data_IF_704983086767
#
_entry.id   IF_704983086767
#
_cell.length_a   1.000
_cell.length_b   1.000
_cell.length_c   1.000
_cell.angle_alpha   90.00
_cell.angle_beta   90.00
_cell.angle_gamma   90.00
#
_symmetry.space_group_name_H-M   'P 1'
#
loop_
_entity.id
_entity.type
_entity.pdbx_description
1 polymer ?
#
# COMPACT_ATOMS: atom_id res chain seq x y z
N UNK A 1 -2.52 -20.96 -13.40
CA UNK A 1 -1.53 -21.19 -12.52
C UNK A 1 -1.50 -22.93 -11.39
N UNK A 2 -2.20 -23.45 -11.52
CA UNK A 2 -2.64 -23.97 -10.67
C UNK A 2 -2.11 -25.91 -11.69
N UNK A 3 -2.31 -25.34 -12.62
CA UNK A 3 -1.64 -26.07 -13.84
C UNK A 3 -0.60 -26.23 -14.32
N UNK A 4 -0.07 -25.14 -15.23
CA UNK A 4 1.37 -24.63 -15.61
C UNK A 4 2.35 -23.66 -14.53
N UNK A 5 2.23 -23.30 -13.53
CA UNK A 5 3.01 -22.10 -12.63
C UNK A 5 2.72 -21.01 -13.04
N UNK A 6 2.87 -20.41 -11.63
CA UNK A 6 3.62 -18.32 -12.74
C UNK A 6 4.88 -18.61 -13.49
N UNK A 7 5.80 -19.62 -13.49
CA UNK A 7 6.72 -18.87 -14.94
C UNK A 7 6.27 -19.36 -15.87
N UNK A 8 5.30 -20.22 -16.33
CA UNK A 8 4.71 -20.27 -17.16
C UNK A 8 3.78 -19.45 -18.00
N UNK A 9 3.19 -18.92 -16.84
CA UNK A 9 2.43 -17.53 -17.31
C UNK A 9 3.07 -16.68 -17.64
N UNK A 10 4.57 -16.19 -16.38
CA UNK A 10 4.86 -15.04 -17.16
C UNK A 10 5.23 -15.16 -18.79
N UNK A 11 5.66 -16.79 -19.23
CA UNK A 11 6.13 -16.86 -20.30
C UNK A 11 5.17 -16.18 -21.71
N UNK A 12 4.01 -16.58 -21.05
CA UNK A 12 2.85 -16.46 -21.97
C UNK A 12 2.45 -15.33 -21.79
N UNK A 13 2.44 -14.16 -21.06
CA UNK A 13 2.81 -12.88 -20.80
C UNK A 13 3.45 -12.64 -21.94
N UNK A 14 4.97 -12.76 -21.73
CA UNK A 14 6.08 -12.05 -22.80
C UNK A 14 5.66 -12.15 -24.03
N UNK A 15 5.28 -13.14 -24.72
CA UNK A 15 4.94 -13.52 -25.79
C UNK A 15 3.62 -12.39 -26.17
N UNK A 16 2.66 -11.71 -25.26
CA UNK A 16 1.36 -11.16 -25.61
C UNK A 16 1.83 -9.63 -25.41
N UNK A 17 2.39 -9.05 -24.18
CA UNK A 17 3.21 -7.83 -23.71
C UNK A 17 4.27 -7.65 -23.11
N UNK A 18 5.31 -7.57 -23.82
CA UNK A 18 6.94 -8.14 -23.78
C UNK A 18 7.37 -6.81 -22.77
N UNK A 19 6.53 -5.95 -22.81
CA UNK A 19 6.81 -4.95 -21.92
C UNK A 19 6.62 -4.59 -20.97
N UNK A 20 5.47 -5.42 -20.56
CA UNK A 20 5.02 -5.33 -19.16
C UNK A 20 5.70 -7.11 -18.39
N UNK A 21 6.28 -7.66 -18.97
CA UNK A 21 6.70 -8.99 -18.78
C UNK A 21 7.93 -8.72 -18.00
N UNK A 22 9.06 -8.13 -19.03
CA UNK A 22 10.30 -7.18 -18.82
C UNK A 22 10.77 -6.75 -17.66
N UNK A 23 9.69 -6.43 -17.07
CA UNK A 23 9.21 -5.50 -15.67
C UNK A 23 8.79 -5.96 -14.42
N UNK A 24 8.37 -7.11 -14.59
CA UNK A 24 7.50 -8.11 -13.59
C UNK A 24 8.51 -9.36 -13.38
N UNK A 25 8.99 -9.47 -12.28
CA UNK A 25 9.39 -10.80 -11.56
C UNK A 25 8.93 -12.12 -11.63
N UNK A 26 8.93 -12.94 -12.56
CA UNK A 26 8.03 -14.37 -12.57
C UNK A 26 7.44 -14.57 -11.43
N UNK A 27 7.72 -14.72 -10.32
CA UNK A 27 6.71 -14.95 -9.16
C UNK A 27 5.68 -13.81 -8.68
N UNK A 28 5.26 -12.62 -9.16
CA UNK A 28 4.80 -11.59 -8.98
C UNK A 28 3.38 -11.47 -9.47
N UNK A 29 3.18 -13.09 -9.17
CA UNK A 29 1.73 -13.53 -9.61
C UNK A 29 0.44 -12.62 -9.59
N UNK A 30 0.21 -11.93 -8.64
CA UNK A 30 -0.74 -10.67 -9.11
C UNK A 30 -0.92 -9.53 -10.28
N UNK A 31 0.29 -9.53 -10.43
CA UNK A 31 0.60 -8.38 -11.24
C UNK A 31 0.44 -9.57 -12.74
N UNK A 32 1.11 -10.77 -13.35
CA UNK A 32 0.89 -11.43 -13.93
C UNK A 32 -0.19 -11.59 -14.73
N UNK A 33 -1.07 -12.38 -13.69
CA UNK A 33 -2.37 -12.60 -13.72
C UNK A 33 -3.44 -11.08 -13.97
N UNK A 34 -3.12 -10.04 -13.47
CA UNK A 34 -3.83 -8.73 -13.77
C UNK A 34 -3.23 -8.89 -15.59
N UNK A 35 -2.33 -8.46 -15.82
CA UNK A 35 -1.56 -7.91 -17.22
C UNK A 35 -2.63 -8.87 -18.34
N UNK A 36 -2.20 -10.15 -17.84
CA UNK A 36 -2.93 -11.56 -19.22
C UNK A 36 -4.52 -11.31 -18.63
N UNK A 37 -5.27 -10.91 -17.62
CA UNK A 37 -6.68 -10.52 -17.42
C UNK A 37 -7.12 -9.42 -18.32
N UNK A 38 -6.43 -8.60 -18.32
CA UNK A 38 -6.68 -7.48 -19.31
C UNK A 38 -6.42 -7.37 -20.80
N UNK A 39 -5.47 -8.34 -21.20
CA UNK A 39 -5.33 -8.89 -22.42
C UNK A 39 -5.98 -9.54 -23.39
N UNK A 40 -6.73 -10.46 -22.16
CA UNK A 40 -7.70 -11.54 -22.38
C UNK A 40 -9.07 -11.27 -22.60
N UNK A 41 -9.30 -10.02 -22.14
CA UNK A 41 -10.48 -9.29 -22.06
C UNK A 41 -10.82 -7.89 -22.70
N UNK A 42 -9.84 -7.15 -23.36
CA UNK A 42 -9.47 -7.03 -24.30
C UNK A 42 -9.17 -6.76 -25.47
N UNK A 43 -8.37 -7.82 -25.59
CA UNK A 43 -7.51 -7.59 -26.34
C UNK A 43 -6.13 -6.92 -26.88
N UNK A 44 -5.94 -6.22 -26.19
CA UNK A 44 -4.66 -4.70 -26.14
C UNK A 44 -4.06 -5.30 -24.65
N UNK A 45 -2.69 -5.23 -24.66
CA UNK A 45 -1.71 -5.36 -24.03
C UNK A 45 -1.58 -3.69 -22.90
N UNK A 46 -1.46 -4.74 -21.60
CA UNK A 46 -1.62 -3.67 -20.32
C UNK A 46 -0.54 -2.30 -20.77
N UNK A 47 0.23 -2.85 -21.58
CA UNK A 47 1.53 -1.62 -21.84
C UNK A 47 1.40 -0.74 -22.70
N UNK A 48 0.22 -1.12 -23.67
CA UNK A 48 -0.75 -0.33 -24.44
C UNK A 48 -1.45 0.69 -23.88
N UNK A 49 -2.71 0.23 -23.17
CA UNK A 49 -3.46 0.70 -22.37
C UNK A 49 -2.63 1.91 -21.50
N UNK A 50 -1.76 1.55 -21.07
CA UNK A 50 -0.90 2.20 -19.42
C UNK A 50 0.19 3.23 -20.05
N UNK A 51 0.69 3.33 -21.77
CA UNK A 51 0.96 4.59 -22.46
C UNK A 51 0.61 5.57 -21.81
N UNK A 52 1.54 6.58 -22.19
CA UNK A 52 1.45 7.90 -21.62
C UNK A 52 -0.18 8.57 -22.80
N UNK A 53 -1.09 9.11 -22.52
CA UNK A 53 -1.87 9.59 -23.23
C UNK A 53 -0.99 10.54 -23.98
N UNK A 54 -1.27 10.56 -25.29
CA UNK A 54 -1.03 11.29 -26.48
C UNK A 54 -1.71 12.83 -26.28
N UNK A 55 -2.38 12.85 -25.39
CA UNK A 55 -3.23 14.38 -25.02
C UNK A 55 -3.16 14.63 -23.12
N UNK A 56 -2.50 15.74 -22.95
CA UNK A 56 -2.87 16.00 -21.21
C UNK A 56 -4.00 16.16 -21.04
N UNK A 57 -4.83 15.96 -20.01
CA UNK A 57 -6.04 16.19 -19.58
C UNK A 57 -6.34 17.49 -19.06
N UNK A 58 -6.58 18.76 -19.64
CA UNK A 58 -6.46 19.86 -19.82
C UNK A 58 -7.27 19.88 -18.26
N UNK A 59 -8.49 19.83 -18.31
CA UNK A 59 -8.97 19.42 -16.50
C UNK A 59 -7.59 19.56 -15.46
N UNK A 60 -6.87 17.72 -15.75
CA UNK A 60 -6.03 17.53 -14.54
C UNK A 60 -4.77 18.56 -14.78
N UNK A 61 -4.56 19.11 -15.72
CA UNK A 61 -3.21 20.32 -15.90
C UNK A 61 -3.14 21.42 -15.31
N UNK A 62 -5.03 21.62 -14.93
CA UNK A 62 -4.98 22.93 -14.33
C UNK A 62 -5.12 22.97 -12.50
N UNK A 63 -4.31 21.88 -12.06
CA UNK A 63 -4.22 21.61 -11.02
C UNK A 63 -3.03 21.52 -10.53
N UNK A 64 -2.18 22.35 -9.36
CA UNK A 64 -0.53 22.29 -9.28
C UNK A 64 -1.20 20.82 -7.90
N UNK A 65 -0.40 19.58 -8.32
CA UNK A 65 -0.05 18.29 -7.41
C UNK A 65 1.00 19.02 -6.54
N UNK A 66 0.81 18.69 -5.11
CA UNK A 66 1.97 19.35 -4.36
C UNK A 66 1.91 18.30 -2.94
N UNK A 67 2.72 17.33 -3.15
CA UNK A 67 2.28 16.12 -2.17
C UNK A 67 3.16 16.80 -0.94
N UNK A 68 2.65 16.87 0.14
CA UNK A 68 2.99 16.71 1.18
C UNK A 68 3.13 15.19 1.82
N UNK A 69 4.31 14.92 2.37
CA UNK A 69 4.31 13.56 3.10
C UNK A 69 5.31 13.91 4.78
N UNK A 70 4.13 13.34 5.62
CA UNK A 70 4.18 13.42 6.82
C UNK A 70 5.88 11.97 7.64
N UNK A 71 6.32 12.46 7.12
CA UNK A 71 7.77 11.29 7.47
C UNK A 71 8.21 11.37 8.64
N UNK A 72 8.53 10.30 9.75
CA UNK A 72 9.08 10.39 10.66
C UNK A 72 10.99 9.76 10.63
N UNK A 73 11.57 11.03 11.02
CA UNK A 73 12.90 11.29 11.53
C UNK A 73 13.30 10.06 11.67
N UNK A 74 12.80 9.33 13.08
CA UNK A 74 13.66 8.21 13.64
C UNK A 74 12.44 7.19 13.49
N UNK A 75 13.33 6.17 13.11
CA UNK A 75 12.54 4.85 12.40
C UNK A 75 12.07 4.25 13.79
N UNK A 76 12.83 4.08 15.04
CA UNK A 76 12.84 3.63 16.44
C UNK A 76 11.62 4.31 16.70
N UNK A 77 11.27 5.23 16.94
CA UNK A 77 10.30 6.23 17.68
C UNK A 77 9.00 5.56 16.63
N UNK A 78 8.82 5.95 15.38
CA UNK A 78 7.66 5.24 14.63
C UNK A 78 7.33 3.82 14.97
N UNK A 79 8.37 3.00 15.28
CA UNK A 79 8.22 1.20 15.58
C UNK A 79 7.72 1.75 17.11
N UNK A 80 8.47 2.22 17.94
CA UNK A 80 7.33 2.13 19.26
C UNK A 80 5.94 2.52 19.23
N UNK A 81 5.35 3.44 18.44
CA UNK A 81 4.09 4.16 18.17
C UNK A 81 3.47 3.04 17.70
N UNK A 82 3.72 2.46 16.71
CA UNK A 82 3.09 1.23 16.30
C UNK A 82 2.61 0.32 17.25
N UNK A 83 3.62 -0.42 18.24
CA UNK A 83 3.69 -0.85 19.11
C UNK A 83 2.39 -0.41 19.78
N UNK A 84 2.39 0.59 20.73
CA UNK A 84 1.62 1.18 21.32
C UNK A 84 0.28 1.54 20.51
N UNK A 85 -0.11 1.78 19.60
CA UNK A 85 -1.12 1.80 18.68
C UNK A 85 -1.96 0.45 18.84
N UNK A 86 -1.58 -0.75 18.29
CA UNK A 86 -1.93 -1.84 18.48
C UNK A 86 -2.21 -2.27 19.82
N UNK A 87 -1.52 -2.32 20.92
CA UNK A 87 -1.79 -2.27 22.41
C UNK A 87 -3.00 -2.00 22.74
N UNK A 88 -3.42 -0.83 22.11
CA UNK A 88 -4.47 0.07 22.06
C UNK A 88 -5.43 -0.12 21.72
N UNK A 89 -5.40 -0.40 20.43
CA UNK A 89 -6.47 -1.69 19.60
C UNK A 89 -7.02 -2.50 20.41
N UNK A 90 -5.86 -3.35 20.91
CA UNK A 90 -6.82 -4.87 21.38
C UNK A 90 -6.49 -4.61 22.56
N UNK A 91 -6.30 -3.46 23.72
CA UNK A 91 -7.44 -3.33 24.50
C UNK A 91 -8.76 -2.65 23.94
N UNK A 92 -8.73 -1.91 23.57
CA UNK A 92 -10.12 -1.56 22.65
C UNK A 92 -11.02 -2.10 22.45
N UNK A 93 -11.02 -3.53 22.22
CA UNK A 93 -11.89 -4.57 21.54
C UNK A 93 -11.69 -4.93 20.55
N UNK A 94 -10.41 -4.86 19.79
CA UNK A 94 -10.10 -4.96 18.38
C UNK A 94 -10.06 -6.50 17.98
N UNK A 95 -10.63 -7.59 18.99
CA UNK A 95 -10.81 -8.85 18.59
C UNK A 95 -11.80 -9.07 18.35
N UNK A 96 -13.11 -8.26 19.21
CA UNK A 96 -14.23 -9.23 19.58
C UNK A 96 -14.74 -8.46 18.32
N UNK A 97 -14.01 -6.98 17.45
CA UNK A 97 -14.76 -6.65 16.71
C UNK A 97 -14.58 -7.47 15.24
N UNK A 98 -13.33 -8.50 15.30
CA UNK A 98 -12.77 -9.31 14.41
C UNK A 98 -13.63 -10.20 14.69
N UNK A 99 -14.19 -11.18 15.83
CA UNK A 99 -14.96 -11.97 16.22
C UNK A 99 -16.20 -11.78 14.91
N UNK A 100 -16.92 -10.73 15.89
CA UNK A 100 -17.90 -10.31 14.84
C UNK A 100 -18.22 -10.18 13.61
N UNK A 101 -17.03 -9.53 13.33
CA UNK A 101 -17.26 -10.23 11.23
C UNK A 101 -16.56 -11.45 11.24
N UNK A 102 -16.05 -12.29 11.51
CA UNK A 102 -15.70 -13.80 11.18
C UNK A 102 -17.52 -14.25 11.29
N UNK A 103 -18.00 -14.02 12.30
CA UNK A 103 -19.35 -14.49 12.41
C UNK A 103 -20.60 -14.44 11.04
N UNK A 104 -20.10 -13.11 10.33
CA UNK A 104 -20.64 -13.47 8.83
C UNK A 104 -20.43 -13.82 8.08
N UNK A 105 -21.70 -14.46 7.35
CA UNK A 105 -21.26 -15.86 6.39
C UNK A 105 -20.69 -15.31 4.46
N UNK A 106 -20.76 -13.88 4.71
CA UNK A 106 -20.08 -13.54 3.41
C UNK A 106 -18.94 -13.36 3.42
N UNK A 107 -18.15 -13.11 5.19
CA UNK A 107 -16.83 -12.91 4.77
C UNK A 107 -15.64 -14.00 4.59
N UNK A 108 -14.66 -13.86 4.39
CA UNK A 108 -13.80 -14.97 4.64
C UNK A 108 -12.54 -14.78 3.88
N UNK A 109 -11.13 -15.20 5.01
CA UNK A 109 -9.46 -14.49 4.98
C UNK A 109 -9.26 -14.29 3.78
N UNK A 110 -10.14 -14.33 2.35
CA UNK A 110 -9.45 -14.12 1.03
C UNK A 110 -9.77 -12.92 0.74
N UNK A 111 -10.82 -12.31 1.42
CA UNK A 111 -10.95 -11.10 0.86
C UNK A 111 -10.08 -9.80 0.95
N UNK A 112 -10.17 -8.70 0.76
CA UNK A 112 -9.10 -7.88 0.76
C UNK A 112 -9.39 -6.82 1.83
N UNK A 113 -10.83 -6.63 2.37
CA UNK A 113 -11.47 -6.43 4.03
C UNK A 113 -10.22 -6.84 5.11
N UNK A 114 -10.59 -8.73 5.23
CA UNK A 114 -10.17 -9.72 5.82
C UNK A 114 -8.01 -9.74 5.76
N UNK A 115 -7.62 -9.74 4.35
CA UNK A 115 -6.35 -9.74 4.45
C UNK A 115 -5.66 -8.21 4.90
N UNK A 116 -6.65 -6.89 5.39
CA UNK A 116 -6.14 -5.85 6.53
C UNK A 116 -4.91 -6.22 7.44
N UNK A 117 -3.93 -5.14 7.14
CA UNK A 117 -3.26 -5.41 8.58
C UNK A 117 -4.02 -5.60 10.10
N UNK A 118 -3.49 -6.45 10.78
CA UNK A 118 -4.06 -6.66 12.08
C UNK A 118 -5.47 -7.55 11.80
N UNK A 119 -6.34 -7.46 11.19
CA UNK A 119 -7.48 -8.36 10.98
C UNK A 119 -6.62 -9.54 10.62
N UNK A 120 -6.18 -10.09 9.35
CA UNK A 120 -5.58 -11.25 9.14
C UNK A 120 -5.15 -11.95 10.10
N UNK A 121 -4.40 -11.20 11.06
CA UNK A 121 -3.79 -11.91 12.66
C UNK A 121 -4.73 -11.86 13.66
N UNK A 122 -5.59 -11.30 13.83
CA UNK A 122 -6.77 -11.53 14.54
C UNK A 122 -7.12 -13.05 13.82
N UNK A 123 -7.92 -13.00 12.61
CA UNK A 123 -8.55 -14.05 12.23
C UNK A 123 -7.67 -15.20 12.18
N UNK A 124 -6.48 -15.41 12.16
CA UNK A 124 -5.48 -16.63 12.27
C UNK A 124 -5.55 -17.01 13.52
N UNK A 125 -5.39 -16.41 14.67
CA UNK A 125 -5.88 -16.45 16.35
C UNK A 125 -7.19 -16.69 16.36
N UNK A 126 -8.26 -16.58 16.01
CA UNK A 126 -9.28 -16.81 15.99
C UNK A 126 -9.40 -18.20 15.57
N UNK A 127 -9.04 -18.75 14.56
CA UNK A 127 -8.79 -19.56 13.95
C UNK A 127 -7.78 -21.07 14.73
N UNK A 128 -7.43 -20.74 15.79
CA UNK A 128 -6.66 -21.36 16.38
C UNK A 128 -5.19 -21.66 15.86
N UNK A 129 -4.65 -21.07 15.01
CA UNK A 129 -3.24 -21.30 14.10
C UNK A 129 -2.03 -20.61 14.76
N UNK A 130 -2.18 -19.74 15.70
CA UNK A 130 -1.79 -19.46 16.79
C UNK A 130 -2.14 -18.59 18.08
N UNK A 131 -1.06 -18.24 18.88
CA UNK A 131 -1.27 -17.68 20.11
C UNK A 131 -1.28 -16.12 20.11
N UNK A 132 -2.13 -15.93 21.33
CA UNK A 132 -2.25 -14.50 21.32
C UNK A 132 -1.27 -13.56 21.53
N UNK A 133 0.10 -13.64 21.82
CA UNK A 133 1.65 -13.19 21.90
C UNK A 133 2.15 -13.01 20.17
N UNK A 134 1.86 -14.33 19.65
CA UNK A 134 2.23 -14.25 18.52
C UNK A 134 1.41 -13.67 17.52
N UNK A 135 -0.06 -13.41 17.66
CA UNK A 135 -0.48 -12.75 17.19
C UNK A 135 -0.36 -11.12 17.04
N UNK A 136 0.24 -10.84 18.36
CA UNK A 136 0.05 -9.03 18.48
C UNK A 136 1.91 -9.15 17.98
N UNK A 137 2.30 -9.94 17.91
CA UNK A 137 4.28 -9.42 17.70
C UNK A 137 3.73 -9.85 16.02
N UNK A 138 3.02 -10.57 15.35
CA UNK A 138 2.87 -10.64 13.92
C UNK A 138 2.19 -9.19 13.39
N UNK A 139 1.51 -8.94 14.12
CA UNK A 139 0.59 -7.65 13.72
C UNK A 139 0.72 -6.48 13.50
N UNK A 140 1.85 -6.33 14.56
CA UNK A 140 3.00 -5.07 14.64
C UNK A 140 3.73 -5.23 13.60
N UNK A 141 4.14 -6.47 13.53
CA UNK A 141 5.43 -6.46 12.12
C UNK A 141 4.86 -5.92 10.97
N UNK A 142 3.53 -6.68 10.65
CA UNK A 142 2.96 -6.41 9.58
C UNK A 142 2.45 -5.36 9.35
N UNK A 143 2.47 -4.34 10.19
CA UNK A 143 2.39 -3.13 10.33
C UNK A 143 3.29 -1.85 10.37
N UNK A 144 4.84 -2.32 10.32
CA UNK A 144 5.81 -1.93 10.72
C UNK A 144 6.18 -2.27 8.95
N UNK A 145 5.62 -3.17 8.15
CA UNK A 145 5.86 -3.72 6.93
C UNK A 145 5.31 -2.80 5.75
N UNK A 146 4.22 -2.55 6.21
CA UNK A 146 3.19 -1.35 5.95
C UNK A 146 3.66 0.38 6.11
N UNK A 147 4.06 0.13 6.96
CA UNK A 147 4.52 1.65 6.92
C UNK A 147 6.12 1.82 5.95
N UNK A 148 6.83 0.52 6.15
CA UNK A 148 8.08 0.94 5.16
C UNK A 148 7.55 1.26 3.76
N UNK A 149 6.42 0.52 3.68
CA UNK A 149 6.43 0.42 2.31
C UNK A 149 5.63 1.75 1.40
N UNK A 150 4.73 2.52 2.37
CA UNK A 150 4.61 3.63 2.46
C UNK A 150 5.40 4.83 2.82
N UNK A 151 6.35 4.35 2.63
CA UNK A 151 7.58 5.62 2.88
C UNK A 151 8.44 4.96 1.95
N UNK A 152 8.79 4.14 1.29
CA UNK A 152 9.47 3.53 0.35
C UNK A 152 8.90 4.49 -0.67
N UNK A 153 7.13 4.46 -1.23
CA UNK A 153 6.39 4.73 -1.98
C UNK A 153 6.48 6.35 -2.24
N UNK A 154 6.37 7.31 -0.89
CA UNK A 154 6.19 8.36 -0.16
C UNK A 154 7.71 9.22 -1.33
N UNK A 155 9.36 7.82 -1.07
CA UNK A 155 10.33 8.64 -1.30
C UNK A 155 10.68 8.24 -2.86
N UNK A 156 9.47 7.90 -3.60
CA UNK A 156 10.00 7.68 -5.58
C UNK A 156 8.95 9.48 -5.59
N UNK A 157 8.17 9.65 -4.83
CA UNK A 157 7.80 11.33 -5.11
C UNK A 157 9.10 12.54 -5.01
N UNK A 158 10.13 12.35 -5.45
CA UNK A 158 11.00 13.37 -5.58
C UNK A 158 10.56 15.08 -4.80
N UNK A 159 9.33 15.69 -6.12
CA UNK A 159 8.84 16.61 -5.34
C UNK A 159 8.05 16.77 -4.17
N UNK A 160 8.15 16.12 -3.60
CA UNK A 160 7.18 16.52 -1.69
C UNK A 160 7.96 16.81 -1.42
N UNK A 161 7.28 18.01 -0.14
CA UNK A 161 7.39 18.39 0.62
C UNK A 161 7.43 17.20 1.91
N UNK A 162 8.86 17.32 2.60
CA UNK A 162 8.66 16.52 3.69
C UNK A 162 8.47 17.08 5.18
N UNK A 163 7.71 16.84 6.03
CA UNK A 163 7.38 17.58 7.06
C UNK A 163 7.68 16.14 8.44
N UNK A 164 8.56 16.73 9.12
CA UNK A 164 8.83 15.56 10.28
C UNK A 164 7.46 15.59 11.44
N UNK A 165 7.06 14.27 11.30
CA UNK A 165 5.55 14.45 11.97
C UNK A 165 5.97 13.71 13.70
N UNK A 166 7.43 13.81 13.90
CA UNK A 166 8.28 13.61 14.78
C UNK A 166 8.28 14.69 16.24
N UNK A 167 8.44 15.95 14.86
CA UNK A 167 8.78 16.79 16.11
C UNK A 167 7.24 17.40 16.84
N UNK A 168 7.49 18.37 17.57
CA UNK A 168 7.10 18.67 18.35
C UNK A 168 5.52 20.34 17.58
N UNK A 169 6.14 20.55 16.59
CA UNK A 169 5.80 22.10 16.02
C UNK A 169 5.49 21.63 14.56
N UNK A 170 5.17 20.01 14.40
CA UNK A 170 5.09 19.60 13.16
C UNK A 170 3.68 20.10 12.65
N UNK A 171 2.96 20.38 13.25
CA UNK A 171 1.42 20.76 12.59
C UNK A 171 1.80 22.25 11.74
N UNK A 172 2.81 22.94 12.61
CA UNK A 172 3.16 24.61 12.48
C UNK A 172 3.92 24.47 10.79
N UNK A 173 4.97 22.84 10.83
CA UNK A 173 5.82 22.73 9.95
C UNK A 173 4.51 22.48 8.75
N UNK A 174 3.62 22.09 9.04
CA UNK A 174 2.96 21.57 7.88
C UNK A 174 2.03 22.73 6.96
N UNK A 175 2.11 23.22 7.91
CA UNK A 175 0.92 24.72 7.48
C UNK A 175 2.08 25.79 7.04
N UNK A 176 3.34 25.75 7.26
CA UNK A 176 4.09 26.45 6.72
C UNK A 176 4.63 26.14 5.28
N UNK A 177 4.82 24.89 5.34
CA UNK A 177 4.97 24.09 4.07
C UNK A 177 4.25 24.67 2.85
N UNK A 178 2.08 24.26 3.21
CA UNK A 178 1.69 24.43 2.34
C UNK A 178 1.65 25.86 2.04
N UNK A 179 1.42 26.47 3.39
CA UNK A 179 1.59 28.39 2.36
C UNK A 179 2.81 28.62 1.58
N UNK A 180 3.89 28.37 1.58
CA UNK A 180 5.26 28.70 1.01
C UNK A 180 4.71 28.26 -0.67
N UNK A 181 3.77 26.76 -0.99
CA UNK A 181 3.78 26.65 -1.83
C UNK A 181 2.37 27.64 -2.72
N UNK A 182 1.49 28.32 -1.28
CA UNK A 182 0.61 28.80 -2.00
C UNK A 182 1.45 29.93 -2.73
N UNK A 183 2.20 30.83 -1.87
CA UNK A 183 2.99 32.17 -1.92
C UNK A 183 3.83 31.83 -3.35
N UNK A 184 4.10 30.50 -3.77
CA UNK A 184 4.92 30.68 -5.26
C UNK A 184 6.27 30.82 -4.68
N UNK A 185 6.58 30.43 -3.44
CA UNK A 185 7.87 30.19 -3.17
C UNK A 185 8.67 29.24 -2.47
N UNK A 186 7.98 27.92 -3.45
CA UNK A 186 8.45 26.57 -3.76
C UNK A 186 8.78 26.80 -5.06
N UNK A 187 9.68 26.87 -6.08
CA UNK A 187 10.22 26.98 -7.17
C UNK A 187 10.33 25.70 -7.27
N UNK A 188 9.93 24.91 -9.05
CA UNK A 188 9.38 24.08 -9.08
C UNK A 188 10.87 23.36 -9.51
N UNK A 189 11.75 22.30 -9.20
CA UNK A 189 13.06 21.93 -9.27
C UNK A 189 12.97 20.13 -10.42
#
# INVERSE_FOLDING_TARGET
AARDGWPALHARLAQVDPATAARLAPNDSQRIQRALEVFMLSGQPMSALLAPPTRIDDAAAAYRFVPVALEPSDRAVLHARIAQRFDAMLDAGFIDEVERLRRRDDLHPGLPSMRCVGYRQVWEFLDGDTDYRTMRDKGIFATRQLCKRQITWLRAMPERVVVDCIAPDSTGRAVDALERVLDGRIEDR
#
